data_IF_678469832730
#
_entry.id   IF_678469832730
#
_cell.length_a   1.000
_cell.length_b   1.000
_cell.length_c   1.000
_cell.angle_alpha   90.00
_cell.angle_beta   90.00
_cell.angle_gamma   90.00
#
_symmetry.space_group_name_H-M   'P 1'
#
loop_
_entity.id
_entity.type
_entity.pdbx_description
1 polymer ?
#
# COMPACT_ATOMS: atom_id res chain seq x y z
N UNK A 1 39.69 -72.44 22.90
CA UNK A 1 40.26 -71.49 23.62
C UNK A 1 41.28 -70.61 22.92
N UNK A 2 41.81 -70.72 21.79
CA UNK A 2 41.98 -69.79 20.40
C UNK A 2 41.31 -68.56 20.28
N UNK A 3 39.73 -68.87 20.24
CA UNK A 3 39.46 -67.79 19.84
C UNK A 3 38.78 -66.51 20.49
N UNK A 4 38.79 -66.41 21.61
CA UNK A 4 38.85 -65.74 22.95
C UNK A 4 40.25 -65.24 22.92
N UNK A 5 41.29 -65.80 22.86
CA UNK A 5 42.89 -64.99 22.81
C UNK A 5 42.83 -64.48 21.37
N UNK A 6 42.49 -64.44 20.47
CA UNK A 6 42.74 -63.78 19.35
C UNK A 6 41.65 -62.62 19.29
N UNK A 7 40.22 -63.00 20.18
CA UNK A 7 39.44 -61.54 20.09
C UNK A 7 40.40 -60.92 21.32
N UNK A 8 40.23 -61.13 22.12
CA UNK A 8 41.11 -60.20 23.04
C UNK A 8 42.50 -59.53 23.08
N UNK A 9 43.08 -60.07 21.63
CA UNK A 9 44.14 -59.81 21.16
C UNK A 9 44.06 -58.35 19.86
N UNK A 10 42.82 -58.82 19.20
CA UNK A 10 42.03 -57.88 18.25
C UNK A 10 41.51 -56.53 19.47
N UNK A 11 40.53 -57.04 20.31
CA UNK A 11 40.77 -55.79 21.40
C UNK A 11 41.81 -55.08 21.50
N UNK A 12 42.57 -55.45 22.12
CA UNK A 12 44.04 -54.82 22.68
C UNK A 12 44.18 -54.55 21.77
N UNK A 13 44.72 -54.67 20.63
CA UNK A 13 44.96 -53.93 19.13
C UNK A 13 44.53 -52.81 19.00
N UNK A 14 43.00 -53.14 19.06
CA UNK A 14 42.06 -51.56 18.71
C UNK A 14 42.32 -50.71 19.98
N UNK A 15 42.04 -50.84 21.05
CA UNK A 15 42.51 -49.66 22.07
C UNK A 15 43.72 -50.06 22.05
N UNK A 16 45.15 -50.32 22.19
CA UNK A 16 46.37 -49.88 21.74
C UNK A 16 46.50 -48.36 20.64
N UNK A 17 45.82 -49.18 19.38
CA UNK A 17 45.66 -48.05 18.39
C UNK A 17 45.21 -47.10 18.64
N UNK A 18 43.90 -46.86 19.72
CA UNK A 18 43.03 -45.95 19.99
C UNK A 18 43.92 -44.97 20.78
N UNK A 19 44.46 -45.62 21.80
CA UNK A 19 45.61 -45.20 23.14
C UNK A 19 46.89 -44.60 21.82
N UNK A 20 47.02 -44.69 21.00
CA UNK A 20 48.32 -44.20 20.59
C UNK A 20 47.71 -43.49 19.45
N UNK A 21 46.79 -43.04 18.36
CA UNK A 21 46.05 -41.94 18.18
C UNK A 21 45.99 -41.01 18.48
N UNK A 22 45.57 -41.18 19.96
CA UNK A 22 45.24 -39.99 20.87
C UNK A 22 46.53 -39.07 21.48
N UNK A 23 47.77 -40.23 21.64
CA UNK A 23 49.08 -39.80 21.81
C UNK A 23 50.15 -38.43 20.50
N UNK A 24 49.71 -39.00 19.66
CA UNK A 24 49.90 -38.25 18.24
C UNK A 24 49.14 -37.37 17.62
N UNK A 25 48.04 -37.57 17.55
CA UNK A 25 46.97 -36.43 17.59
C UNK A 25 46.29 -35.71 18.40
N UNK A 26 46.51 -34.87 19.51
CA UNK A 26 46.11 -34.41 20.45
C UNK A 26 44.70 -33.55 20.79
N UNK A 27 44.76 -33.23 19.13
CA UNK A 27 43.38 -32.39 19.04
C UNK A 27 42.01 -33.47 18.68
N UNK A 28 41.89 -34.97 18.30
CA UNK A 28 41.61 -35.76 17.91
C UNK A 28 40.20 -35.71 18.96
N UNK A 29 40.75 -35.90 20.27
CA UNK A 29 39.36 -35.60 21.26
C UNK A 29 38.31 -34.54 20.94
N UNK A 30 39.12 -33.48 20.53
CA UNK A 30 38.54 -32.27 20.57
C UNK A 30 37.56 -32.30 18.92
N UNK A 31 38.26 -32.68 17.90
CA UNK A 31 37.61 -32.73 16.56
C UNK A 31 36.57 -33.85 17.18
N UNK A 32 36.74 -34.81 17.59
CA UNK A 32 35.28 -35.93 18.11
C UNK A 32 34.22 -35.38 18.79
N UNK A 33 34.82 -34.03 19.76
CA UNK A 33 33.65 -33.63 20.78
C UNK A 33 33.09 -32.57 20.30
N UNK A 34 33.72 -31.80 19.32
CA UNK A 34 33.12 -30.26 18.48
C UNK A 34 32.99 -30.31 17.27
N UNK A 35 33.54 -31.52 16.46
CA UNK A 35 32.69 -31.72 15.67
C UNK A 35 31.28 -31.95 15.25
N UNK A 36 30.14 -31.45 14.37
CA UNK A 36 29.08 -31.94 14.24
C UNK A 36 29.37 -33.41 14.06
N UNK A 37 29.90 -34.54 14.29
CA UNK A 37 29.29 -36.04 14.46
C UNK A 37 28.79 -36.17 15.06
N UNK A 38 27.23 -36.11 15.05
CA UNK A 38 26.10 -36.86 15.68
C UNK A 38 26.59 -38.12 16.52
N UNK A 39 26.95 -38.60 18.04
CA UNK A 39 27.29 -40.22 18.48
C UNK A 39 26.27 -41.14 17.56
N UNK A 40 25.05 -40.44 17.19
CA UNK A 40 24.04 -41.79 16.17
C UNK A 40 25.09 -42.38 15.11
N UNK A 41 26.27 -41.45 14.56
CA UNK A 41 26.86 -41.24 12.86
C UNK A 41 28.70 -42.16 14.02
N UNK A 42 28.66 -42.11 14.88
CA UNK A 42 29.92 -42.98 15.34
C UNK A 42 29.68 -44.33 16.08
N UNK A 43 28.17 -44.59 16.60
CA UNK A 43 27.73 -45.76 16.89
C UNK A 43 27.34 -46.38 15.67
N UNK A 44 26.78 -45.82 13.90
CA UNK A 44 26.48 -46.57 13.41
C UNK A 44 27.05 -46.70 12.63
N UNK A 45 28.97 -46.05 12.52
CA UNK A 45 29.90 -46.33 11.61
C UNK A 45 30.55 -47.69 12.67
N UNK A 46 30.87 -47.39 14.30
CA UNK A 46 31.34 -49.00 14.83
C UNK A 46 30.70 -50.24 14.69
N UNK A 47 28.82 -49.76 14.74
CA UNK A 47 28.39 -51.36 14.44
C UNK A 47 28.40 -51.54 12.99
N UNK A 48 28.67 -50.98 11.97
CA UNK A 48 28.69 -50.96 10.98
C UNK A 48 29.95 -51.77 10.46
N UNK A 49 31.01 -51.31 11.25
CA UNK A 49 32.75 -51.94 10.87
C UNK A 49 32.71 -53.80 12.10
N UNK A 50 32.03 -53.21 13.39
CA UNK A 50 31.93 -54.51 13.91
C UNK A 50 31.09 -55.67 12.96
N UNK A 51 29.20 -55.51 12.21
CA UNK A 51 29.04 -56.32 10.96
C UNK A 51 29.68 -56.23 10.18
N UNK A 52 30.93 -55.58 9.80
CA UNK A 52 31.73 -55.94 8.43
C UNK A 52 32.62 -56.94 8.76
N UNK A 53 33.78 -56.46 10.07
CA UNK A 53 34.60 -57.56 10.42
C UNK A 53 34.45 -59.11 10.71
N UNK A 54 33.45 -58.84 11.16
CA UNK A 54 32.61 -60.06 11.84
C UNK A 54 31.93 -60.91 10.63
N UNK A 55 31.48 -60.35 9.29
CA UNK A 55 30.80 -60.68 8.63
C UNK A 55 31.47 -62.04 7.86
N UNK A 56 32.63 -62.62 7.64
CA UNK A 56 33.21 -63.71 7.30
C UNK A 56 33.10 -64.97 7.91
N UNK A 57 33.62 -64.56 9.36
CA UNK A 57 32.85 -65.55 10.25
C UNK A 57 31.15 -66.00 10.60
N UNK A 58 30.38 -65.08 10.83
CA UNK A 58 28.93 -64.84 10.38
C UNK A 58 28.26 -65.37 9.34
N UNK A 59 29.15 -65.41 7.81
CA UNK A 59 28.70 -66.09 6.66
C UNK A 59 28.84 -67.03 6.67
N UNK A 60 29.99 -68.03 6.89
CA UNK A 60 30.75 -69.38 6.72
C UNK A 60 29.68 -70.08 8.28
N UNK A 61 29.31 -69.70 8.97
CA UNK A 61 28.57 -70.10 10.23
C UNK A 61 27.05 -70.44 9.29
N UNK A 62 26.70 -69.62 8.86
CA UNK A 62 25.53 -69.70 8.37
C UNK A 62 25.58 -70.03 7.24
N UNK A 63 26.64 -70.55 6.08
CA UNK A 63 26.39 -71.07 4.88
C UNK A 63 26.35 -72.80 5.29
N UNK A 64 27.31 -73.12 6.53
CA UNK A 64 27.44 -74.32 6.54
C UNK A 64 26.05 -75.23 7.25
N UNK A 65 25.74 -74.25 8.52
CA UNK A 65 24.21 -74.72 9.20
C UNK A 65 23.16 -74.20 8.29
N UNK A 66 23.00 -73.53 7.60
CA UNK A 66 21.59 -72.91 7.21
C UNK A 66 21.32 -73.40 5.28
N UNK A 67 22.64 -72.84 5.13
CA UNK A 67 22.67 -74.00 3.10
C UNK A 67 23.46 -75.21 3.01
N UNK A 68 23.67 -76.04 4.14
CA UNK A 68 24.17 -77.16 4.27
C UNK A 68 25.84 -77.38 3.58
N UNK A 69 26.23 -76.50 3.05
CA UNK A 69 27.61 -76.02 2.16
C UNK A 69 28.89 -77.16 3.20
N UNK A 70 29.30 -77.97 2.34
CA UNK A 70 30.17 -79.10 3.05
C UNK A 70 31.53 -77.85 3.43
N UNK A 71 32.23 -78.05 4.68
CA UNK A 71 32.79 -77.62 5.37
C UNK A 71 34.38 -77.39 4.38
N UNK A 72 34.70 -78.46 3.73
CA UNK A 72 36.04 -78.46 2.64
C UNK A 72 35.63 -78.30 1.21
N UNK A 73 34.05 -77.29 0.73
CA UNK A 73 34.29 -76.51 -0.31
C UNK A 73 34.46 -74.94 -0.21
N UNK A 74 34.17 -74.68 1.09
CA UNK A 74 34.34 -73.26 1.60
C UNK A 74 35.68 -72.74 0.90
N UNK A 75 36.63 -73.17 0.41
CA UNK A 75 37.56 -72.41 0.47
C UNK A 75 37.81 -72.74 -0.87
N UNK A 76 36.75 -73.13 -1.87
CA UNK A 76 36.78 -73.25 -3.35
C UNK A 76 36.30 -72.54 -4.01
N UNK A 77 36.62 -71.23 -4.56
CA UNK A 77 35.61 -69.91 -4.91
C UNK A 77 34.24 -70.33 -6.12
N UNK A 78 34.87 -71.26 -7.06
CA UNK A 78 34.62 -71.77 -8.29
C UNK A 78 33.30 -72.89 -8.01
N UNK A 79 32.98 -73.06 -6.78
CA UNK A 79 31.92 -74.32 -6.57
C UNK A 79 31.00 -73.35 -5.28
N UNK A 80 30.93 -72.08 -5.06
CA UNK A 80 29.82 -70.94 -4.73
C UNK A 80 29.09 -70.72 -5.09
N UNK A 81 29.12 -70.82 -6.51
CA UNK A 81 28.53 -70.43 -7.64
C UNK A 81 26.54 -70.43 -7.35
N UNK A 82 26.26 -71.69 -6.60
CA UNK A 82 24.64 -71.57 -6.39
C UNK A 82 24.17 -70.48 -4.88
N UNK A 83 25.14 -70.21 -4.56
CA UNK A 83 25.18 -69.51 -3.45
C UNK A 83 25.45 -67.82 -4.06
N UNK A 84 25.94 -67.77 -4.92
CA UNK A 84 25.90 -66.28 -6.06
C UNK A 84 24.71 -66.04 -6.55
N UNK A 85 23.94 -67.32 -7.31
CA UNK A 85 22.98 -67.16 -7.77
C UNK A 85 21.54 -66.75 -6.70
N UNK A 86 21.69 -67.03 -5.68
CA UNK A 86 20.49 -66.72 -4.82
C UNK A 86 21.00 -65.28 -3.80
N UNK A 87 22.14 -64.87 -3.90
CA UNK A 87 22.47 -63.13 -3.69
C UNK A 87 22.09 -62.98 -4.46
N UNK A 88 22.66 -62.87 -6.08
CA UNK A 88 22.01 -62.19 -7.30
C UNK A 88 20.71 -62.25 -6.96
N UNK A 89 20.00 -62.87 -6.96
CA UNK A 89 18.29 -62.71 -6.96
C UNK A 89 17.60 -61.99 -6.00
N UNK A 90 18.12 -62.08 -4.36
CA UNK A 90 17.83 -61.50 -3.29
C UNK A 90 18.67 -59.83 -3.93
N UNK A 91 19.74 -59.81 -4.12
CA UNK A 91 19.93 -58.53 -4.48
C UNK A 91 19.15 -57.49 -5.14
N UNK A 92 18.37 -58.59 -6.42
CA UNK A 92 17.67 -58.18 -7.85
C UNK A 92 16.38 -57.61 -6.93
N UNK A 93 15.77 -58.41 -5.89
CA UNK A 93 14.38 -58.19 -5.26
C UNK A 93 14.90 -56.59 -4.53
N UNK A 94 15.84 -56.20 -3.75
CA UNK A 94 16.17 -55.57 -3.04
C UNK A 94 16.09 -54.00 -3.69
N UNK A 95 16.84 -54.26 -4.83
CA UNK A 95 16.91 -52.99 -5.81
C UNK A 95 16.07 -53.23 -6.72
N UNK A 96 15.12 -54.02 -6.59
CA UNK A 96 13.65 -53.64 -7.41
C UNK A 96 13.06 -52.91 -6.26
N UNK A 97 13.26 -53.40 -5.21
CA UNK A 97 11.86 -52.45 -4.07
C UNK A 97 12.58 -51.26 -4.06
N UNK A 98 13.85 -50.83 -4.03
CA UNK A 98 14.44 -49.58 -3.67
C UNK A 98 14.06 -48.91 -4.84
N UNK A 99 14.08 -49.64 -6.40
CA UNK A 99 13.81 -48.56 -7.48
C UNK A 99 11.93 -48.53 -7.08
N UNK A 100 11.35 -49.33 -6.73
CA UNK A 100 9.89 -48.79 -6.47
C UNK A 100 9.59 -47.90 -5.63
N UNK A 101 10.15 -48.02 -4.59
CA UNK A 101 10.87 -46.79 -3.50
C UNK A 101 11.03 -45.24 -3.70
N UNK A 102 12.37 -45.44 -5.29
CA UNK A 102 12.79 -43.83 -5.82
C UNK A 102 11.45 -43.65 -6.45
N UNK A 103 10.91 -44.63 -7.30
CA UNK A 103 10.05 -43.98 -8.24
C UNK A 103 8.71 -43.28 -7.50
N UNK A 104 8.21 -44.07 -6.48
CA UNK A 104 7.24 -43.30 -5.49
C UNK A 104 7.50 -42.41 -4.72
N UNK A 105 8.23 -42.20 -4.20
CA UNK A 105 9.04 -40.94 -3.85
C UNK A 105 9.27 -39.45 -4.96
N UNK A 106 9.40 -39.91 -5.97
CA UNK A 106 9.52 -39.10 -7.06
C UNK A 106 7.94 -38.92 -7.45
N UNK A 107 6.94 -39.59 -7.22
CA UNK A 107 5.58 -39.43 -7.97
C UNK A 107 5.36 -38.36 -6.61
N UNK A 108 5.42 -38.78 -5.39
CA UNK A 108 5.14 -37.38 -4.52
C UNK A 108 5.94 -36.23 -4.42
N UNK A 109 6.85 -36.36 -4.69
CA UNK A 109 7.46 -35.09 -4.86
C UNK A 109 7.23 -34.28 -6.33
N UNK A 110 6.54 -34.66 -7.29
CA UNK A 110 6.52 -34.27 -8.70
C UNK A 110 4.81 -33.54 -8.03
N UNK A 111 4.02 -34.20 -7.34
CA UNK A 111 2.48 -33.90 -7.32
C UNK A 111 2.81 -32.67 -5.91
N UNK A 112 3.51 -32.96 -5.14
CA UNK A 112 4.20 -31.79 -3.97
C UNK A 112 4.44 -30.22 -4.49
N UNK A 113 5.28 -30.89 -5.38
CA UNK A 113 5.82 -29.50 -6.44
C UNK A 113 4.77 -28.76 -7.35
N UNK A 114 3.37 -29.71 -7.90
CA UNK A 114 2.63 -29.12 -8.60
C UNK A 114 1.23 -28.56 -8.03
N UNK A 115 0.98 -28.81 -6.82
CA UNK A 115 0.25 -28.44 -5.70
C UNK A 115 0.90 -26.99 -5.11
N UNK A 116 2.50 -26.67 -4.98
CA UNK A 116 3.03 -25.66 -4.19
C UNK A 116 3.05 -24.58 -5.39
N UNK A 117 3.19 -25.08 -6.72
CA UNK A 117 3.26 -24.23 -7.82
C UNK A 117 1.58 -23.70 -7.91
N UNK A 118 0.51 -24.34 -7.42
CA UNK A 118 -1.07 -24.27 -7.34
C UNK A 118 -1.06 -23.00 -6.50
N UNK A 119 -0.78 -23.21 -5.39
CA UNK A 119 -0.64 -22.84 -4.12
C UNK A 119 0.23 -20.87 -4.11
N UNK A 120 1.05 -21.36 -4.41
CA UNK A 120 2.00 -20.48 -4.50
C UNK A 120 1.71 -19.13 -5.93
N UNK A 121 0.67 -19.64 -6.71
CA UNK A 121 -0.08 -18.85 -7.84
C UNK A 121 -1.10 -17.81 -7.16
N UNK A 122 -2.03 -18.67 -6.65
CA UNK A 122 -2.89 -17.92 -5.95
C UNK A 122 -2.62 -17.32 -4.72
N UNK A 123 -1.60 -17.36 -4.05
CA UNK A 123 -0.81 -16.10 -3.05
C UNK A 123 -0.56 -15.37 -3.78
N UNK A 124 0.01 -15.16 -4.90
CA UNK A 124 0.56 -14.17 -5.33
C UNK A 124 -0.71 -13.05 -6.10
N UNK A 125 -1.62 -13.43 -6.42
CA UNK A 125 -2.88 -13.12 -7.02
C UNK A 125 -3.85 -12.41 -5.73
N UNK A 126 -3.55 -13.34 -4.53
CA UNK A 126 -3.95 -12.77 -3.41
C UNK A 126 -3.28 -11.24 -3.25
N UNK A 127 -1.76 -11.75 -3.27
CA UNK A 127 -0.93 -10.39 -2.48
C UNK A 127 -1.23 -9.33 -3.36
N UNK A 128 -0.81 -9.74 -4.61
CA UNK A 128 -1.45 -8.05 -5.73
C UNK A 128 -3.10 -8.02 -5.38
N UNK A 129 -3.73 -8.57 -5.19
CA UNK A 129 -4.94 -7.52 -5.18
C UNK A 129 -4.92 -6.80 -3.17
N UNK A 130 -4.95 -7.55 -2.38
CA UNK A 130 -4.15 -7.29 -1.07
C UNK A 130 -3.24 -5.75 -1.17
N UNK A 131 -2.27 -5.99 -2.13
CA UNK A 131 -1.51 -4.68 -2.40
C UNK A 131 -2.46 -3.58 -3.36
N UNK A 132 -3.22 -3.85 -4.23
CA UNK A 132 -3.93 -2.65 -4.88
C UNK A 132 -5.20 -2.27 -3.89
N UNK A 133 -5.71 -2.75 -3.28
CA UNK A 133 -6.83 -2.13 -1.86
C UNK A 133 -6.03 -1.56 -1.03
N UNK A 134 -4.90 -1.55 -0.38
CA UNK A 134 -3.81 -1.33 0.52
C UNK A 134 -3.49 -0.12 -0.80
N UNK A 135 -3.04 0.18 -1.92
CA UNK A 135 -2.89 1.24 -2.57
C UNK A 135 -4.21 2.30 -2.36
N UNK A 136 -5.42 1.50 -2.79
CA UNK A 136 -6.39 2.47 -2.89
C UNK A 136 -6.92 3.34 -1.26
N UNK A 137 -6.74 1.94 -0.49
CA UNK A 137 -7.02 2.69 0.92
C UNK A 137 -5.74 3.65 1.36
N UNK A 138 -4.36 4.24 0.86
CA UNK A 138 -3.40 4.85 1.28
C UNK A 138 -4.10 5.70 0.53
N UNK A 139 -4.61 5.68 -0.75
CA UNK A 139 -4.85 6.94 -1.59
C UNK A 139 -5.99 8.28 -0.87
N UNK A 140 -7.18 7.31 -0.59
CA UNK A 140 -7.74 7.63 0.48
C UNK A 140 -7.47 8.56 1.27
N UNK A 141 -6.50 7.78 2.37
CA UNK A 141 -6.52 8.66 3.40
C UNK A 141 -5.64 9.94 3.25
N UNK A 142 -4.86 9.42 2.18
CA UNK A 142 -3.97 11.06 2.14
C UNK A 142 -4.71 11.95 1.32
N UNK A 143 -5.88 11.82 0.65
CA UNK A 143 -6.83 12.53 0.01
C UNK A 143 -7.43 13.23 1.08
N UNK A 144 -7.68 12.45 1.98
CA UNK A 144 -9.06 12.66 3.54
C UNK A 144 -7.82 13.64 4.11
N UNK A 145 -6.80 13.60 4.41
CA UNK A 145 -5.73 14.20 5.51
C UNK A 145 -5.85 15.29 4.66
N UNK A 146 -5.16 15.57 3.44
CA UNK A 146 -4.98 16.99 2.68
C UNK A 146 -6.14 17.76 3.09
N UNK A 147 -7.14 17.06 2.54
CA UNK A 147 -8.95 17.77 2.44
C UNK A 147 -8.93 18.60 3.74
N UNK A 148 -8.48 17.95 4.91
CA UNK A 148 -9.05 18.58 6.10
C UNK A 148 -7.67 19.41 6.32
N UNK A 149 -6.55 19.43 5.90
CA UNK A 149 -5.22 20.29 6.23
C UNK A 149 -5.91 21.38 5.47
N UNK A 150 -6.37 21.25 4.29
CA UNK A 150 -6.48 22.45 3.22
C UNK A 150 -8.11 23.16 3.89
N UNK A 151 -9.27 22.41 4.85
CA UNK A 151 -9.99 23.23 5.38
C UNK A 151 -9.45 23.73 6.81
N UNK A 152 -8.60 23.22 7.74
CA UNK A 152 -7.69 24.08 8.57
C UNK A 152 -7.42 24.99 8.19
N UNK A 153 -6.02 25.09 6.85
CA UNK A 153 -5.50 26.13 6.29
C UNK A 153 -6.52 27.12 6.41
N UNK A 154 -7.90 26.80 5.45
CA UNK A 154 -8.94 28.18 5.34
C UNK A 154 -9.54 29.11 6.82
N UNK A 155 -10.06 27.79 7.71
CA UNK A 155 -10.10 28.72 8.96
C UNK A 155 -9.13 28.92 9.65
N UNK A 156 -7.55 28.79 9.51
CA UNK A 156 -6.57 30.33 9.97
C UNK A 156 -6.71 31.26 9.25
N UNK A 157 -6.56 31.17 7.83
CA UNK A 157 -6.67 32.58 7.18
C UNK A 157 -7.62 33.00 7.75
N UNK A 158 -8.84 32.13 7.43
CA UNK A 158 -10.08 33.72 8.08
C UNK A 158 -9.57 33.66 8.90
N UNK A 159 -9.56 33.35 10.08
CA UNK A 159 -9.02 33.88 11.62
C UNK A 159 -8.19 35.06 11.77
N UNK A 160 -7.03 34.70 10.56
CA UNK A 160 -6.04 35.38 10.25
C UNK A 160 -6.10 36.76 9.61
N UNK A 161 -7.29 37.08 8.83
CA UNK A 161 -7.83 38.24 8.27
C UNK A 161 -8.51 39.40 9.33
N UNK A 162 -7.16 40.71 9.23
CA UNK A 162 -8.07 41.64 9.92
C UNK A 162 -7.86 42.98 9.28
N UNK A 163 -8.55 44.01 8.85
CA UNK A 163 -8.19 45.26 8.15
C UNK A 163 -8.48 46.77 9.34
N UNK A 164 -7.15 47.36 9.54
CA UNK A 164 -7.52 48.77 10.57
C UNK A 164 -7.35 49.71 9.18
N UNK A 165 -9.12 50.55 9.83
CA UNK A 165 -8.99 51.79 8.79
C UNK A 165 -8.18 52.84 9.61
N UNK A 166 -6.67 53.16 8.80
CA UNK A 166 -6.55 54.17 9.64
C UNK A 166 -6.83 55.68 9.75
N UNK A 167 -7.53 55.80 9.01
CA UNK A 167 -8.39 57.39 8.76
C UNK A 167 -9.43 57.39 10.20
N UNK A 168 -10.17 56.36 10.44
CA UNK A 168 -11.35 55.87 11.30
C UNK A 168 -10.81 55.28 12.74
N UNK A 169 -9.44 54.78 12.69
CA UNK A 169 -8.99 53.71 14.11
C UNK A 169 -9.76 52.29 14.03
N UNK A 170 -10.63 51.99 13.29
CA UNK A 170 -11.76 51.06 12.93
C UNK A 170 -10.90 49.84 13.29
N UNK A 171 -11.12 48.73 13.61
CA UNK A 171 -10.40 47.04 13.04
C UNK A 171 -11.87 46.47 12.62
N UNK A 172 -11.63 45.75 11.61
CA UNK A 172 -12.45 45.12 11.32
C UNK A 172 -12.25 43.22 11.37
N UNK A 173 -12.66 42.44 11.81
CA UNK A 173 -12.07 41.25 12.13
C UNK A 173 -12.98 40.53 10.56
N UNK A 174 -12.61 39.03 10.93
CA UNK A 174 -12.81 38.44 9.21
C UNK A 174 -13.96 38.32 9.09
N UNK A 175 -14.89 37.81 9.89
CA UNK A 175 -16.57 38.06 9.40
C UNK A 175 -17.20 39.42 9.56
N UNK A 176 -16.95 40.65 10.54
CA UNK A 176 -17.43 41.61 9.83
C UNK A 176 -16.77 42.01 8.66
N UNK A 177 -15.40 41.77 8.02
CA UNK A 177 -14.70 42.34 6.81
C UNK A 177 -15.75 41.89 5.37
N UNK A 178 -16.15 40.51 5.62
CA UNK A 178 -16.91 39.60 4.41
C UNK A 178 -18.26 39.89 4.89
N UNK A 179 -18.92 40.26 5.91
CA UNK A 179 -20.54 41.27 6.12
C UNK A 179 -20.52 42.88 5.04
N UNK A 180 -19.49 43.43 5.57
CA UNK A 180 -19.34 44.77 4.81
C UNK A 180 -18.88 44.79 3.25
N UNK A 181 -18.51 43.80 2.73
CA UNK A 181 -18.05 43.78 1.33
C UNK A 181 -19.27 43.09 0.69
N UNK A 182 -20.08 42.27 1.25
CA UNK A 182 -21.31 41.38 1.12
C UNK A 182 -22.90 42.31 0.50
N UNK A 183 -22.50 43.35 1.97
CA UNK A 183 -24.11 44.39 2.26
C UNK A 183 -23.87 45.24 1.16
N UNK A 184 -22.42 46.38 1.08
CA UNK A 184 -21.96 46.77 -0.03
C UNK A 184 -22.05 46.21 -1.40
N UNK A 185 -21.90 45.07 -1.57
CA UNK A 185 -22.19 44.50 -3.26
C UNK A 185 -23.47 44.18 -2.94
N UNK A 186 -24.45 44.23 -2.23
CA UNK A 186 -25.99 44.15 -2.61
C UNK A 186 -26.30 45.00 -3.10
N UNK A 187 -26.02 46.29 -1.72
CA UNK A 187 -26.13 47.59 -1.93
C UNK A 187 -26.00 48.28 -3.78
N UNK A 188 -24.99 47.81 -4.29
CA UNK A 188 -24.87 47.91 -5.20
C UNK A 188 -25.53 47.50 -6.34
N UNK A 189 -25.70 46.36 -6.33
CA UNK A 189 -26.15 45.29 -7.00
C UNK A 189 -27.73 46.07 -7.34
N UNK A 190 -28.55 46.90 -6.08
CA UNK A 190 -29.76 47.15 -6.28
C UNK A 190 -30.10 48.58 -6.90
N UNK A 191 -28.84 49.20 -6.70
CA UNK A 191 -28.59 50.55 -7.20
C UNK A 191 -27.84 51.17 -8.08
N UNK A 192 -27.33 50.11 -8.79
CA UNK A 192 -26.06 50.87 -9.49
C UNK A 192 -25.44 49.41 -10.53
N UNK A 193 -25.47 48.29 -10.46
CA UNK A 193 -24.74 47.28 -11.60
C UNK A 193 -26.36 46.94 -12.92
N UNK A 194 -27.63 47.18 -12.41
CA UNK A 194 -28.88 47.39 -13.39
C UNK A 194 -28.12 48.39 -14.74
N UNK A 195 -27.50 49.19 -14.59
CA UNK A 195 -26.91 49.62 -16.10
C UNK A 195 -26.80 48.68 -16.85
N UNK A 196 -26.87 49.08 -18.21
CA UNK A 196 -26.96 48.14 -19.36
C UNK A 196 -25.32 48.07 -19.52
N UNK A 197 -24.68 49.01 -19.21
CA UNK A 197 -23.54 49.58 -19.63
C UNK A 197 -21.92 49.40 -18.11
N UNK A 198 -22.58 48.81 -17.56
CA UNK A 198 -22.01 48.33 -16.50
C UNK A 198 -21.01 46.75 -16.88
N UNK A 199 -19.68 47.03 -16.89
CA UNK A 199 -18.81 46.00 -17.72
C UNK A 199 -18.24 45.06 -16.55
N UNK A 200 -17.07 44.24 -16.59
CA UNK A 200 -16.26 43.46 -15.55
C UNK A 200 -15.36 44.77 -15.27
N UNK A 201 -14.73 45.62 -15.97
CA UNK A 201 -14.49 46.27 -15.29
C UNK A 201 -14.30 47.70 -14.19
N UNK A 202 -15.99 48.12 -15.13
CA UNK A 202 -16.64 48.85 -13.99
C UNK A 202 -17.05 48.43 -12.39
N UNK A 203 -17.37 46.66 -12.24
CA UNK A 203 -17.67 46.52 -11.73
C UNK A 203 -16.65 45.55 -10.26
N UNK A 204 -15.50 45.97 -11.22
CA UNK A 204 -13.84 45.49 -10.07
C UNK A 204 -13.83 47.09 -9.66
N UNK A 205 -13.97 48.37 -10.48
CA UNK A 205 -13.83 49.70 -10.21
C UNK A 205 -14.32 49.80 -8.56
N UNK A 206 -15.31 49.16 -8.48
CA UNK A 206 -16.12 49.93 -7.18
C UNK A 206 -15.62 48.64 -6.11
N UNK A 207 -15.16 47.57 -6.96
CA UNK A 207 -14.61 46.53 -5.22
C UNK A 207 -13.55 47.45 -4.58
N UNK A 208 -12.99 47.84 -5.78
CA UNK A 208 -11.54 48.47 -5.58
C UNK A 208 -11.49 49.91 -4.76
N UNK A 209 -12.70 50.46 -5.32
CA UNK A 209 -12.94 51.85 -3.86
C UNK A 209 -13.23 51.48 -2.64
N UNK A 210 -14.03 50.52 -2.92
CA UNK A 210 -15.18 49.97 -1.32
C UNK A 210 -13.72 49.78 -0.36
N UNK A 211 -12.81 48.62 -1.04
CA UNK A 211 -11.98 48.26 -0.23
C UNK A 211 -10.65 49.26 -0.02
N UNK A 212 -10.70 50.24 -0.58
CA UNK A 212 -9.71 51.47 -0.47
C UNK A 212 -10.30 52.31 0.47
N UNK A 213 -11.96 52.66 0.79
CA UNK A 213 -12.64 52.91 2.27
C UNK A 213 -12.25 51.95 3.05
N UNK A 214 -12.58 50.78 3.15
CA UNK A 214 -12.36 50.10 4.47
C UNK A 214 -11.09 49.52 4.62
N UNK A 215 -9.75 49.89 3.99
CA UNK A 215 -8.74 49.40 4.21
C UNK A 215 -7.99 50.18 4.59
N UNK A 216 -8.38 51.36 3.99
CA UNK A 216 -7.30 52.72 3.65
C UNK A 216 -6.31 52.42 2.21
N UNK A 217 -5.37 53.45 2.01
CA UNK A 217 -5.14 53.17 0.51
C UNK A 217 -4.35 52.30 0.40
N UNK A 218 -3.63 52.03 1.40
CA UNK A 218 -2.29 50.73 1.74
C UNK A 218 -2.18 49.27 2.37
N UNK A 219 -3.78 48.44 2.23
CA UNK A 219 -3.81 47.43 2.69
C UNK A 219 -4.99 46.66 1.67
N UNK A 220 -4.36 45.77 1.09
CA UNK A 220 -4.57 44.81 0.22
C UNK A 220 -5.54 43.85 -0.01
N UNK A 221 -6.47 43.81 -1.46
CA UNK A 221 -7.02 42.94 -2.10
C UNK A 221 -6.35 41.20 -2.12
N UNK A 222 -4.88 41.54 -1.89
CA UNK A 222 -4.01 40.46 -2.05
C UNK A 222 -4.61 39.08 -0.79
N UNK A 223 -4.58 40.07 0.18
CA UNK A 223 -4.94 39.11 1.63
C UNK A 223 -6.69 38.23 1.46
N UNK A 224 -7.64 38.95 0.78
CA UNK A 224 -8.95 38.42 0.29
C UNK A 224 -8.63 37.09 -0.94
N UNK A 225 -8.35 37.84 -1.81
CA UNK A 225 -7.71 36.73 -2.80
C UNK A 225 -7.30 35.23 -2.48
N UNK A 226 -6.17 35.87 -1.88
CA UNK A 226 -5.32 34.77 -1.10
C UNK A 226 -6.14 33.76 -0.13
N UNK A 227 -7.04 34.28 0.34
CA UNK A 227 -7.96 33.14 1.23
C UNK A 227 -9.00 32.59 0.22
N UNK A 228 -9.48 32.69 -0.66
CA UNK A 228 -10.05 32.19 -2.06
C UNK A 228 -9.19 31.52 -2.48
N UNK A 229 -7.56 31.77 -2.63
CA UNK A 229 -7.05 30.52 -3.50
C UNK A 229 -7.46 29.12 -2.84
N UNK A 230 -7.39 28.85 -1.42
CA UNK A 230 -7.46 27.93 -0.35
C UNK A 230 -8.74 26.94 -0.97
N UNK A 231 -9.79 27.97 -1.10
CA UNK A 231 -11.01 27.14 -1.96
C UNK A 231 -10.81 26.45 -3.31
N UNK A 232 -9.92 27.11 -3.88
CA UNK A 232 -9.41 27.02 -5.38
C UNK A 232 -8.64 25.45 -5.06
N UNK A 233 -7.44 25.57 -3.93
CA UNK A 233 -7.02 24.22 -3.85
C UNK A 233 -8.03 23.21 -3.00
N UNK A 234 -8.46 23.05 -3.02
CA UNK A 234 -9.82 22.27 -2.18
C UNK A 234 -10.79 21.94 -3.82
N UNK A 235 -11.38 22.44 -4.24
CA UNK A 235 -11.85 22.28 -5.29
C UNK A 235 -10.90 21.44 -6.50
N UNK A 236 -9.86 21.65 -6.63
CA UNK A 236 -8.92 21.15 -7.65
C UNK A 236 -8.44 19.85 -6.95
N UNK A 237 -8.71 19.81 -5.65
CA UNK A 237 -7.88 18.37 -4.85
C UNK A 237 -9.05 17.28 -5.09
N UNK A 238 -10.49 17.56 -5.11
CA UNK A 238 -11.97 16.66 -5.00
C UNK A 238 -11.92 16.36 -7.06
N UNK A 239 -11.77 17.61 -7.84
CA UNK A 239 -11.82 17.66 -9.39
C UNK A 239 -10.86 16.09 -9.78
N UNK A 240 -9.19 16.50 -9.17
CA UNK A 240 -8.38 15.63 -9.36
C UNK A 240 -8.14 14.08 -8.77
N UNK A 241 -9.00 14.11 -7.67
CA UNK A 241 -9.01 12.93 -6.93
C UNK A 241 -9.66 11.30 -7.80
N UNK A 242 -9.28 10.12 -7.46
CA UNK A 242 -9.56 9.10 -8.13
C UNK A 242 -11.40 8.67 -7.07
N UNK A 243 -11.87 9.75 -6.82
CA UNK A 243 -13.22 9.67 -6.17
C UNK A 243 -14.11 9.07 -6.65
N UNK A 244 -15.04 8.03 -6.52
CA UNK A 244 -16.62 8.66 -7.22
C UNK A 244 -16.94 9.19 -7.04
N UNK A 245 -17.57 9.95 -8.65
CA UNK A 245 -18.53 11.02 -8.40
C UNK A 245 -19.58 11.24 -7.44
N UNK A 246 -20.35 10.74 -6.78
CA UNK A 246 -21.24 10.58 -5.45
C UNK A 246 -20.37 11.43 -4.67
N UNK A 247 -18.90 10.73 -4.48
CA UNK A 247 -18.00 11.15 -3.12
C UNK A 247 -17.43 12.12 -3.53
N UNK A 248 -17.23 12.64 -4.74
CA UNK A 248 -16.52 14.09 -5.16
C UNK A 248 -17.61 15.32 -4.95
N UNK A 249 -19.07 14.70 -5.07
CA UNK A 249 -20.12 15.67 -5.08
C UNK A 249 -20.54 15.76 -3.30
N UNK A 250 -20.55 14.91 -2.63
CA UNK A 250 -20.16 15.10 -1.08
C UNK A 250 -19.55 15.96 -0.85
N UNK A 251 -17.80 15.92 -0.81
CA UNK A 251 -16.80 16.58 -0.66
C UNK A 251 -16.96 18.08 -1.05
N UNK A 252 -17.44 18.72 -2.56
CA UNK A 252 -18.23 19.67 -2.70
C UNK A 252 -18.85 20.34 -2.32
N UNK A 253 -19.70 19.61 -1.25
CA UNK A 253 -20.86 19.92 -0.97
C UNK A 253 -20.47 20.86 0.65
N UNK A 254 -19.31 19.92 1.40
CA UNK A 254 -18.97 20.29 2.56
C UNK A 254 -18.06 21.46 2.30
N UNK A 255 -17.50 21.71 1.19
CA UNK A 255 -16.62 23.01 0.67
C UNK A 255 -17.82 24.39 0.46
N UNK A 256 -18.65 23.87 -0.20
CA UNK A 256 -19.29 24.90 -0.31
C UNK A 256 -20.41 25.42 1.13
N UNK A 257 -20.60 24.43 1.96
CA UNK A 257 -21.04 24.78 2.81
C UNK A 257 -20.41 25.15 4.51
N UNK A 258 -19.36 25.14 3.86
CA UNK A 258 -18.06 25.75 4.90
C UNK A 258 -17.96 27.10 4.74
N UNK A 259 -18.58 27.46 3.52
CA UNK A 259 -18.42 29.57 3.00
C UNK A 259 -19.90 30.00 3.80
N UNK A 260 -19.54 30.99 4.96
CA UNK A 260 -20.65 31.93 4.80
C UNK A 260 -21.21 32.53 3.53
N UNK A 261 -22.48 32.96 3.40
CA UNK A 261 -23.33 33.34 2.85
C UNK A 261 -22.57 34.58 2.27
N UNK A 262 -22.06 35.75 3.05
CA UNK A 262 -20.94 36.25 2.85
C UNK A 262 -19.72 35.95 2.39
N UNK A 263 -19.24 35.72 2.55
CA UNK A 263 -18.04 34.77 1.90
C UNK A 263 -18.08 34.85 0.50
N UNK A 264 -19.33 34.09 0.17
CA UNK A 264 -19.90 33.56 -0.98
C UNK A 264 -20.23 34.69 -1.67
N UNK A 265 -20.69 35.53 -1.63
CA UNK A 265 -20.77 36.68 -2.19
C UNK A 265 -20.10 37.30 -2.43
N UNK A 266 -18.92 37.53 -1.89
CA UNK A 266 -17.88 37.97 -1.55
C UNK A 266 -16.76 37.85 -2.77
N UNK A 267 -16.53 36.27 -2.59
CA UNK A 267 -15.86 35.67 -3.96
C UNK A 267 -16.61 36.09 -5.26
N UNK A 268 -18.37 35.90 -5.20
CA UNK A 268 -18.85 36.10 -6.30
C UNK A 268 -18.99 37.62 -6.95
N UNK A 269 -18.33 38.64 -6.06
CA UNK A 269 -18.07 39.86 -6.53
C UNK A 269 -16.55 40.17 -7.06
N UNK A 270 -15.69 39.40 -6.28
CA UNK A 270 -14.29 39.41 -6.63
C UNK A 270 -14.06 38.38 -8.09
N UNK A 271 -14.62 37.46 -7.75
CA UNK A 271 -14.28 36.12 -9.53
C UNK A 271 -14.72 37.57 -10.67
N UNK A 272 -15.92 38.89 -10.46
CA UNK A 272 -16.06 39.29 -11.95
C UNK A 272 -14.81 39.92 -12.68
N UNK A 273 -13.87 40.75 -11.93
CA UNK A 273 -12.93 40.72 -12.33
C UNK A 273 -10.87 40.21 -11.98
N UNK A 274 -11.43 39.36 -11.12
CA UNK A 274 -10.24 38.42 -10.66
C UNK A 274 -10.17 37.33 -11.82
N UNK A 275 -9.14 37.04 -12.93
CA UNK A 275 -9.44 35.50 -13.40
C UNK A 275 -9.08 34.47 -12.42
N UNK A 276 -8.16 34.53 -11.52
CA UNK A 276 -7.86 33.61 -10.67
C UNK A 276 -9.15 32.92 -9.94
N UNK A 277 -10.30 33.60 -9.16
CA UNK A 277 -11.14 33.56 -8.58
C UNK A 277 -12.46 32.96 -9.89
N UNK A 278 -12.18 33.78 -11.22
CA UNK A 278 -13.35 32.84 -12.08
C UNK A 278 -13.13 31.68 -12.00
N UNK A 279 -12.20 31.56 -12.81
CA UNK A 279 -11.11 29.98 -12.96
C UNK A 279 -11.35 29.30 -11.67
N UNK A 280 -11.40 29.10 -10.65
CA UNK A 280 -11.93 28.81 -9.54
C UNK A 280 -13.31 28.63 -9.48
N UNK A 281 -13.87 29.29 -9.72
CA UNK A 281 -15.74 29.04 -9.23
C UNK A 281 -16.27 28.31 -10.48
N UNK A 282 -15.98 28.37 -12.02
CA UNK A 282 -15.57 28.08 -13.26
C UNK A 282 -16.22 26.32 -13.08
N UNK A 283 -17.42 25.64 -12.94
CA UNK A 283 -17.68 24.16 -12.91
C UNK A 283 -17.18 23.80 -11.66
N UNK A 284 -17.58 24.57 -10.65
CA UNK A 284 -17.54 24.03 -8.92
C UNK A 284 -18.71 23.74 -8.46
N UNK A 285 -19.63 24.51 -8.82
CA UNK A 285 -20.91 23.97 -8.05
C UNK A 285 -20.75 24.97 -6.77
N UNK A 286 -19.94 26.10 -6.56
CA UNK A 286 -19.66 26.34 -5.30
C UNK A 286 -20.71 27.34 -4.73
N UNK A 287 -21.32 27.99 -5.54
CA UNK A 287 -22.59 28.81 -5.01
C UNK A 287 -24.06 28.24 -4.43
N UNK A 288 -23.85 27.87 -3.39
CA UNK A 288 -25.44 26.95 -2.93
C UNK A 288 -26.24 28.07 -1.64
N UNK A 289 -25.81 28.97 -1.41
CA UNK A 289 -26.75 29.74 -0.02
C UNK A 289 -27.13 30.91 0.04
N UNK A 290 -27.40 31.37 -1.57
CA UNK A 290 -27.41 32.65 -1.24
C UNK A 290 -28.62 32.51 -2.95
N UNK A 291 -29.41 33.33 -2.74
CA UNK A 291 -30.69 33.34 -3.83
C UNK A 291 -31.45 34.65 -4.15
N UNK A 292 -31.71 35.67 -5.00
CA UNK A 292 -32.56 36.94 -4.76
C UNK A 292 -32.36 37.32 -6.32
N UNK A 293 -34.21 37.70 -6.44
CA UNK A 293 -34.69 37.44 -8.30
C UNK A 293 -33.96 38.80 -8.73
N UNK A 294 -33.43 39.52 -8.09
CA UNK A 294 -32.38 40.75 -8.62
C UNK A 294 -31.00 40.22 -8.86
N UNK A 295 -30.56 39.08 -8.12
CA UNK A 295 -28.71 39.45 -8.95
C UNK A 295 -28.96 38.41 -9.75
N UNK A 296 -30.28 37.40 -10.98
CA UNK A 296 -30.13 37.29 -11.77
C UNK A 296 -29.57 37.49 -13.15
N UNK A 297 -29.83 38.88 -13.43
CA UNK A 297 -29.57 39.33 -14.85
C UNK A 297 -28.08 40.21 -14.35
N UNK A 298 -27.55 40.38 -12.91
CA UNK A 298 -25.94 40.01 -13.33
C UNK A 298 -25.01 38.68 -13.34
N UNK A 299 -26.16 37.72 -12.34
CA UNK A 299 -25.37 35.97 -12.47
C UNK A 299 -25.09 36.10 -13.98
N UNK A 300 -26.50 36.29 -14.72
CA UNK A 300 -26.11 35.57 -16.22
C UNK A 300 -24.98 36.05 -16.81
N UNK A 301 -24.83 37.90 -16.55
CA UNK A 301 -24.09 38.40 -17.15
C UNK A 301 -22.81 38.14 -17.23
N UNK A 302 -22.18 37.72 -15.95
CA UNK A 302 -20.61 37.19 -15.65
C UNK A 302 -20.26 36.17 -15.35
N UNK A 303 -21.59 35.26 -15.42
CA UNK A 303 -20.86 33.72 -14.94
C UNK A 303 -21.32 32.62 -15.01
N UNK A 304 -20.91 31.13 -15.46
CA UNK A 304 -21.57 30.20 -16.10
C UNK A 304 -22.56 29.85 -14.86
N UNK A 305 -23.74 28.96 -15.35
CA UNK A 305 -25.04 28.09 -14.74
C UNK A 305 -23.70 27.25 -14.04
N UNK A 306 -22.65 26.56 -14.44
CA UNK A 306 -21.75 25.78 -13.82
C UNK A 306 -21.31 26.02 -12.65
N UNK A 307 -21.12 27.18 -12.02
CA UNK A 307 -20.59 28.32 -10.69
C UNK A 307 -21.67 27.54 -9.77
N UNK A 308 -22.79 27.19 -10.20
CA UNK A 308 -23.93 27.58 -9.22
C UNK A 308 -24.58 25.68 -8.82
N UNK A 309 -25.05 25.57 -7.20
CA UNK A 309 -26.19 24.87 -7.52
C UNK A 309 -27.28 25.03 -6.63
N UNK A 310 -27.28 26.24 -6.16
CA UNK A 310 -28.73 26.14 -5.89
C UNK A 310 -29.78 26.25 -6.20
N UNK A 311 -31.15 25.73 -5.76
CA UNK A 311 -32.06 24.98 -6.62
C UNK A 311 -32.70 26.43 -7.31
N UNK A 312 -32.97 27.45 -6.60
CA UNK A 312 -33.70 28.90 -7.30
C UNK A 312 -33.05 29.51 -8.25
N UNK A 313 -31.51 29.45 -8.22
CA UNK A 313 -30.84 30.33 -9.54
C UNK A 313 -31.14 28.84 -10.36
N UNK A 314 -31.10 27.56 -10.47
CA UNK A 314 -30.43 26.88 -11.35
C UNK A 314 -32.16 26.64 -12.03
N UNK A 315 -33.01 26.85 -11.39
CA UNK A 315 -34.53 26.88 -12.23
C UNK A 315 -34.86 27.95 -13.12
N UNK A 316 -34.24 29.22 -12.14
CA UNK A 316 -34.41 30.72 -12.83
C UNK A 316 -33.50 30.99 -13.92
N UNK A 317 -32.38 30.53 -14.22
CA UNK A 317 -31.63 30.77 -14.95
C UNK A 317 -32.16 30.52 -16.62
N UNK A 318 -32.90 29.69 -16.64
CA UNK A 318 -33.17 29.50 -18.46
C UNK A 318 -33.94 30.34 -18.94
N UNK A 319 -35.02 30.79 -17.23
CA UNK A 319 -36.27 31.89 -17.75
C UNK A 319 -35.44 33.18 -18.00
N UNK A 320 -34.56 33.86 -17.48
CA UNK A 320 -33.80 34.77 -17.76
C UNK A 320 -32.86 34.84 -18.95
N UNK A 321 -32.34 34.16 -19.14
CA UNK A 321 -31.56 33.53 -19.79
C UNK A 321 -32.26 34.56 -21.72
N UNK A 322 -33.86 33.29 -21.69
CA UNK A 322 -34.29 33.64 -22.63
C UNK A 322 -35.48 34.97 -22.29
N UNK A 323 -35.48 35.66 -21.17
CA UNK A 323 -35.86 37.07 -21.60
C UNK A 323 -35.15 38.21 -21.90
N UNK A 324 -33.99 38.01 -22.28
CA UNK A 324 -32.58 38.63 -21.99
C UNK A 324 -32.23 38.53 -23.78
N UNK A 325 -32.61 37.86 -24.45
CA UNK A 325 -32.59 37.24 -25.70
C UNK A 325 -33.45 37.45 -26.47
N UNK A 326 -34.46 37.70 -26.45
CA UNK A 326 -35.87 38.00 -27.51
C UNK A 326 -35.64 37.96 -29.11
N UNK A 327 -35.86 36.60 -29.28
CA UNK A 327 -35.60 36.26 -30.85
C UNK A 327 -35.98 36.96 -31.73
#
# INVERSE_FOLDING_TARGET
MEIIIQISAWVFLAVGLFALAQKFFPNFKNWITTGKVSYIWLIVITLGLFVFLTYPYFFNWWAINFWGVPEKELSDLTKLGPLGDIYGSLNTLISSIALCAVAFSAYLQVTSLNETRITNKQQLVLAEKSHQEQLKESKHAVFSNTFNTLLNLKQDRYNGLKIRNKDTGTEYISEEIFVEIALRFLWLLDNYFHEENCGRYQVGLKLDEFLELLGGKKRGFGEITSYFMVYGDLIKLIRKSDLSDESKFFYRDIVSNSMSIHEQLTLLWVAVNNKDCLDLVHGSEIFNNFYRDNMMSFLIKYFDKSCFSHPDILSNWDKYQNNQNPA
#
